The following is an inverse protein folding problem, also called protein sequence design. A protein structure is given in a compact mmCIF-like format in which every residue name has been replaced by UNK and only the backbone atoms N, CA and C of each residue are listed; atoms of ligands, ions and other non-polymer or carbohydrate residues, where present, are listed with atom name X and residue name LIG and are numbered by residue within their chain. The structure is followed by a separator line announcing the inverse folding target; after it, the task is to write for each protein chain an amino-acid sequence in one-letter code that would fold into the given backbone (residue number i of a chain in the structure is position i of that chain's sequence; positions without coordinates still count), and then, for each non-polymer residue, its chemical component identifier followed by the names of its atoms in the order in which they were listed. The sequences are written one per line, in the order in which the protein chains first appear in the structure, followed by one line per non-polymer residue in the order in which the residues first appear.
data_IF_038888606239
#
_entry.id   IF_038888606239
#
_cell.length_a   1.000
_cell.length_b   1.000
_cell.length_c   1.000
_cell.angle_alpha   90.00
_cell.angle_beta   90.00
_cell.angle_gamma   90.00
#
_symmetry.space_group_name_H-M   'P 1'
#
loop_
_entity.id
_entity.type
_entity.pdbx_description
1 polymer ?
#
# COMPACT_ATOMS: atom_id res chain seq x y z
N UNK A 1 -17.95 -6.70 54.79
CA UNK A 1 -17.20 -6.74 55.72
C UNK A 1 -16.25 -7.89 56.15
N UNK A 2 -15.28 -7.87 56.00
CA UNK A 2 -14.04 -8.15 57.08
C UNK A 2 -13.01 -7.44 56.06
N UNK A 3 -12.58 -6.74 57.07
CA UNK A 3 -11.21 -5.81 57.01
C UNK A 3 -10.03 -6.81 57.56
N UNK A 4 -8.77 -6.74 56.54
CA UNK A 4 -7.41 -6.95 56.92
C UNK A 4 -6.43 -5.98 56.35
N UNK A 5 -5.95 -5.32 57.07
CA UNK A 5 -4.71 -4.00 56.95
C UNK A 5 -3.49 -4.79 57.14
N UNK A 6 -2.60 -5.08 56.12
CA UNK A 6 -1.35 -5.61 56.48
C UNK A 6 -0.59 -4.88 56.92
N UNK A 7 0.78 -5.37 57.58
CA UNK A 7 1.57 -4.65 58.48
C UNK A 7 2.85 -4.06 57.70
N UNK A 8 3.57 -3.41 58.37
CA UNK A 8 4.87 -3.07 58.16
C UNK A 8 4.80 -1.48 57.25
N UNK A 9 4.32 -0.81 58.41
CA UNK A 9 5.18 0.69 58.93
C UNK A 9 6.56 0.43 59.67
N UNK A 10 8.01 0.45 58.79
CA UNK A 10 9.03 0.28 60.07
C UNK A 10 10.37 0.01 58.95
N UNK A 11 10.90 1.14 58.22
CA UNK A 11 12.42 1.58 58.88
C UNK A 11 12.84 3.29 57.82
N UNK A 12 12.25 4.09 58.59
CA UNK A 12 13.18 4.77 58.80
C UNK A 12 14.85 4.87 59.33
N UNK A 13 15.77 5.54 58.88
CA UNK A 13 16.44 6.16 59.74
C UNK A 13 17.77 5.77 57.91
N UNK A 14 18.37 6.91 57.69
CA UNK A 14 19.21 7.99 58.07
C UNK A 14 20.40 7.34 57.93
N UNK A 15 21.10 8.11 56.48
CA UNK A 15 22.95 8.81 56.95
C UNK A 15 22.86 9.88 55.96
N UNK A 16 23.29 11.20 56.35
CA UNK A 16 23.34 12.01 55.69
C UNK A 16 24.94 12.65 55.29
N UNK A 17 25.31 12.99 54.20
CA UNK A 17 26.29 13.62 53.71
C UNK A 17 27.94 13.74 54.02
N UNK A 18 28.66 13.91 52.86
CA UNK A 18 30.02 14.29 52.68
C UNK A 18 30.40 14.75 51.04
N UNK A 19 29.54 15.35 50.31
CA UNK A 19 30.58 17.12 50.20
C UNK A 19 31.52 16.58 49.30
N UNK A 20 31.42 17.33 48.00
CA UNK A 20 32.61 18.07 47.10
C UNK A 20 34.14 17.64 46.64
N UNK A 21 34.62 17.54 45.50
CA UNK A 21 35.35 18.98 45.23
C UNK A 21 35.71 18.59 43.71
N UNK A 22 35.47 19.02 42.64
CA UNK A 22 36.30 19.49 41.42
C UNK A 22 36.52 18.58 40.25
N UNK A 23 35.83 19.56 39.09
CA UNK A 23 36.30 19.24 37.72
C UNK A 23 35.59 19.39 36.64
N UNK A 24 35.31 20.72 36.00
CA UNK A 24 34.81 20.76 34.60
C UNK A 24 35.72 20.01 33.52
N UNK A 25 35.17 18.80 33.16
CA UNK A 25 35.84 17.72 31.86
C UNK A 25 35.42 18.51 30.76
N UNK A 26 36.00 19.72 30.09
CA UNK A 26 36.06 20.12 28.44
C UNK A 26 35.04 19.31 27.87
N UNK A 27 34.05 19.47 27.04
CA UNK A 27 33.14 19.12 26.43
C UNK A 27 34.12 19.68 24.75
N UNK A 28 34.99 18.80 24.38
CA UNK A 28 35.38 18.99 23.00
C UNK A 28 34.11 18.69 21.99
N UNK A 29 34.14 20.24 21.74
CA UNK A 29 33.23 19.83 20.10
C UNK A 29 33.92 19.46 19.28
N UNK A 30 33.90 18.01 18.70
CA UNK A 30 33.94 17.69 17.36
C UNK A 30 33.38 18.36 16.38
N UNK A 31 33.35 19.44 15.92
CA UNK A 31 33.04 19.79 14.68
C UNK A 31 33.28 18.98 13.28
N UNK A 32 32.38 18.19 13.01
CA UNK A 32 32.02 17.97 11.87
C UNK A 32 32.60 18.64 10.48
N UNK A 33 33.51 18.88 10.57
CA UNK A 33 34.11 18.97 8.86
C UNK A 33 33.30 18.70 7.83
N UNK A 34 31.95 19.80 7.57
CA UNK A 34 31.44 19.42 6.11
C UNK A 34 31.85 19.77 5.56
N UNK A 35 32.77 18.02 4.21
CA UNK A 35 33.52 18.25 3.06
C UNK A 35 32.67 19.29 2.38
N UNK A 36 33.01 20.63 1.42
CA UNK A 36 32.12 20.91 0.80
C UNK A 36 32.21 20.18 -0.43
N UNK A 37 31.44 18.90 -0.93
CA UNK A 37 31.42 18.29 -2.03
C UNK A 37 30.36 19.23 -3.58
N UNK A 38 32.25 19.85 -4.08
CA UNK A 38 31.88 20.51 -5.55
C UNK A 38 30.65 20.43 -5.70
N UNK A 39 29.43 20.91 -6.68
CA UNK A 39 28.52 21.02 -7.59
C UNK A 39 28.69 20.21 -8.63
N UNK A 40 28.34 18.88 -9.09
CA UNK A 40 28.74 18.43 -10.04
C UNK A 40 27.45 18.77 -11.34
N UNK A 41 28.47 19.84 -11.88
CA UNK A 41 27.47 20.47 -13.18
C UNK A 41 27.55 19.43 -13.94
N UNK A 42 26.39 18.76 -14.44
CA UNK A 42 25.95 17.67 -15.46
C UNK A 42 26.02 18.85 -16.61
N UNK A 43 26.59 18.19 -17.76
CA UNK A 43 26.65 18.74 -18.83
C UNK A 43 25.53 17.44 -19.70
N UNK A 44 24.50 18.12 -19.86
CA UNK A 44 23.71 17.58 -20.59
C UNK A 44 24.01 17.42 -22.19
N UNK A 45 23.71 16.05 -22.46
CA UNK A 45 24.14 15.41 -23.49
C UNK A 45 23.27 16.49 -24.71
N UNK A 46 24.17 16.63 -26.10
CA UNK A 46 23.18 17.27 -27.42
C UNK A 46 22.22 16.57 -27.79
N UNK A 47 21.37 17.21 -28.09
CA UNK A 47 19.39 16.41 -28.46
C UNK A 47 20.49 15.36 -29.74
N UNK A 48 19.84 14.29 -29.69
CA UNK A 48 19.58 13.54 -30.81
C UNK A 48 19.15 14.05 -32.00
N UNK A 49 19.72 13.96 -33.05
CA UNK A 49 19.36 14.50 -34.96
C UNK A 49 18.80 13.40 -34.82
N UNK A 50 17.39 13.85 -35.33
CA UNK A 50 16.46 12.93 -35.71
C UNK A 50 16.87 12.61 -37.83
N UNK A 51 17.00 11.62 -38.08
CA UNK A 51 17.23 11.43 -39.57
C UNK A 51 15.85 11.88 -40.17
N UNK A 52 15.50 12.62 -41.58
CA UNK A 52 14.05 13.06 -41.99
C UNK A 52 13.59 11.58 -42.48
N UNK A 53 13.53 10.50 -42.34
CA UNK A 53 12.62 9.76 -42.55
C UNK A 53 11.85 9.21 -40.72
N UNK A 54 12.97 9.50 -39.50
CA UNK A 54 12.04 9.64 -38.83
C UNK A 54 10.97 10.54 -38.46
N UNK A 55 11.57 11.57 -39.17
CA UNK A 55 10.47 12.87 -39.05
C UNK A 55 9.38 12.87 -39.82
N UNK A 56 9.61 11.93 -40.89
CA UNK A 56 8.50 12.30 -42.07
C UNK A 56 7.16 11.14 -41.51
N UNK A 57 7.33 10.14 -40.28
CA UNK A 57 6.60 9.37 -40.04
C UNK A 57 5.67 9.96 -38.58
N UNK A 58 6.10 11.10 -38.15
CA UNK A 58 5.38 11.92 -37.09
C UNK A 58 4.70 13.24 -37.82
N UNK A 59 3.93 13.45 -37.41
CA UNK A 59 3.07 15.17 -38.01
C UNK A 59 4.11 16.06 -37.34
N UNK A 60 4.08 17.09 -38.36
CA UNK A 60 4.68 18.36 -37.94
C UNK A 60 4.09 19.49 -36.15
N UNK A 61 3.14 18.80 -36.35
CA UNK A 61 2.39 19.46 -35.70
C UNK A 61 1.15 18.50 -35.63
N UNK A 62 0.89 17.40 -34.23
CA UNK A 62 0.10 16.82 -33.90
C UNK A 62 -1.09 17.43 -33.70
N UNK A 63 -1.03 18.69 -33.08
CA UNK A 63 -2.61 19.51 -32.81
C UNK A 63 -3.22 20.06 -34.19
N UNK A 64 -2.48 19.86 -35.36
CA UNK A 64 -3.58 20.46 -37.00
C UNK A 64 -4.27 18.74 -36.87
N UNK A 65 -4.12 17.86 -36.49
CA UNK A 65 -4.89 16.60 -37.03
C UNK A 65 -5.45 16.14 -35.32
N UNK A 66 -4.86 16.49 -34.13
CA UNK A 66 -6.62 16.08 -33.25
C UNK A 66 -7.04 17.61 -33.88
N UNK A 67 -8.37 17.04 -33.58
CA UNK A 67 -9.78 18.25 -33.59
C UNK A 67 -9.63 18.92 -32.41
N UNK A 68 -10.66 20.05 -32.37
CA UNK A 68 -10.42 21.44 -31.11
C UNK A 68 -10.75 20.78 -29.82
N UNK A 69 -9.80 20.25 -28.72
CA UNK A 69 -9.92 19.73 -28.04
C UNK A 69 -8.35 19.51 -26.91
N UNK A 70 -8.30 19.58 -26.30
CA UNK A 70 -6.86 19.41 -25.39
C UNK A 70 -6.96 18.18 -24.30
N UNK A 71 -6.31 17.73 -24.63
CA UNK A 71 -6.41 15.99 -23.75
C UNK A 71 -5.98 16.52 -22.43
N UNK A 72 -7.35 16.21 -21.88
CA UNK A 72 -7.58 16.32 -20.52
C UNK A 72 -8.66 17.51 -20.30
N UNK A 73 -8.80 18.65 -21.23
CA UNK A 73 -9.79 19.85 -21.16
C UNK A 73 -11.14 19.18 -20.78
N UNK A 74 -12.06 20.03 -20.33
CA UNK A 74 -13.23 19.35 -19.57
C UNK A 74 -14.38 19.84 -20.81
N UNK A 75 -14.82 18.66 -21.33
CA UNK A 75 -16.11 18.93 -22.25
C UNK A 75 -17.09 20.02 -21.68
N UNK A 76 -17.23 21.22 -22.34
CA UNK A 76 -18.65 21.89 -21.96
C UNK A 76 -19.31 21.56 -21.98
N UNK A 77 -19.98 21.53 -21.28
CA UNK A 77 -21.13 20.70 -21.00
C UNK A 77 -22.37 21.67 -21.96
N UNK A 78 -22.79 21.02 -22.94
CA UNK A 78 -24.03 21.21 -23.52
C UNK A 78 -25.80 21.24 -22.49
N UNK A 79 -25.89 22.77 -22.50
CA UNK A 79 -27.32 22.97 -21.70
C UNK A 79 -28.41 21.78 -22.33
N UNK A 80 -28.85 20.94 -21.82
CA UNK A 80 -29.94 20.71 -22.18
C UNK A 80 -31.36 20.88 -22.37
N UNK A 81 -31.78 20.85 -23.23
CA UNK A 81 -33.39 21.61 -23.92
C UNK A 81 -34.36 20.35 -22.99
N UNK A 82 -35.08 20.93 -22.55
CA UNK A 82 -36.27 20.15 -21.91
C UNK A 82 -37.31 19.59 -23.29
N UNK A 83 -37.06 18.39 -22.91
CA UNK A 83 -38.33 17.48 -23.85
C UNK A 83 -37.99 15.63 -24.11
N UNK A 84 -39.04 15.22 -23.09
CA UNK A 84 -38.95 13.84 -23.47
C UNK A 84 -38.29 12.97 -22.75
N UNK A 85 -39.39 12.13 -21.88
CA UNK A 85 -39.23 10.88 -21.18
C UNK A 85 -38.71 10.10 -21.79
N UNK A 86 -37.11 9.26 -21.51
CA UNK A 86 -37.15 8.29 -21.79
C UNK A 86 -36.07 7.67 -20.34
N UNK A 87 -36.50 7.06 -19.51
CA UNK A 87 -36.01 6.46 -18.37
C UNK A 87 -34.98 5.95 -19.00
N UNK A 88 -33.35 6.04 -19.26
CA UNK A 88 -32.34 5.07 -19.99
C UNK A 88 -31.47 5.21 -18.75
N UNK A 89 -31.35 5.51 -17.60
CA UNK A 89 -30.28 5.55 -16.29
C UNK A 89 -29.81 4.60 -16.70
N UNK A 90 -28.35 4.45 -17.68
CA UNK A 90 -27.66 3.47 -17.56
C UNK A 90 -27.18 3.44 -15.95
N UNK A 91 -27.67 3.38 -15.23
CA UNK A 91 -27.41 2.43 -13.91
C UNK A 91 -26.31 1.24 -14.39
N UNK A 92 -25.29 1.13 -14.58
CA UNK A 92 -24.59 -0.47 -14.40
C UNK A 92 -25.11 -1.29 -13.47
N UNK A 93 -26.45 -1.60 -13.99
CA UNK A 93 -26.52 -2.89 -13.78
C UNK A 93 -25.61 -3.58 -13.03
N UNK A 94 -25.56 -4.17 -12.09
CA UNK A 94 -24.37 -5.33 -11.43
C UNK A 94 -24.85 -6.60 -12.61
N UNK A 95 -23.67 -6.72 -13.49
CA UNK A 95 -24.12 -7.83 -14.74
C UNK A 95 -23.64 -9.02 -13.77
N UNK A 96 -25.04 -9.43 -13.53
CA UNK A 96 -25.43 -10.29 -12.55
C UNK A 96 -24.38 -11.44 -12.21
N UNK A 97 -24.29 -11.64 -11.81
CA UNK A 97 -23.76 -13.00 -11.13
C UNK A 97 -22.64 -13.89 -12.07
N UNK A 98 -21.53 -12.38 -12.76
CA UNK A 98 -20.35 -13.26 -13.14
C UNK A 98 -19.81 -14.40 -12.62
N UNK A 99 -20.00 -16.03 -12.59
CA UNK A 99 -19.37 -16.93 -12.26
C UNK A 99 -18.24 -16.81 -12.37
N UNK A 100 -16.97 -16.29 -11.25
CA UNK A 100 -15.69 -15.92 -11.66
C UNK A 100 -15.59 -17.73 -11.70
N UNK A 101 -15.95 -18.63 -11.40
CA UNK A 101 -15.58 -20.23 -11.02
C UNK A 101 -15.21 -20.54 -12.92
N UNK A 102 -15.97 -19.75 -13.84
CA UNK A 102 -15.82 -19.74 -15.26
C UNK A 102 -14.63 -19.54 -15.83
N UNK A 103 -13.92 -18.28 -15.09
CA UNK A 103 -12.93 -17.13 -15.49
C UNK A 103 -11.79 -18.01 -14.85
N UNK A 104 -11.74 -18.45 -13.85
CA UNK A 104 -10.55 -18.63 -12.75
C UNK A 104 -10.68 -19.55 -12.04
N UNK A 105 -9.89 -20.94 -11.95
CA UNK A 105 -9.86 -22.01 -11.11
C UNK A 105 -10.09 -21.61 -9.66
N UNK A 106 -10.58 -22.30 -8.77
CA UNK A 106 -10.32 -21.71 -7.22
C UNK A 106 -9.05 -22.37 -7.08
N UNK A 107 -8.70 -22.95 -7.24
CA UNK A 107 -6.67 -23.51 -7.35
C UNK A 107 -6.05 -22.29 -7.55
N UNK A 108 -6.07 -21.60 -8.27
CA UNK A 108 -5.47 -20.64 -9.31
C UNK A 108 -5.67 -19.49 -7.93
N UNK A 109 -6.30 -19.27 -7.33
CA UNK A 109 -6.99 -18.00 -6.66
C UNK A 109 -6.10 -18.33 -5.25
N UNK A 110 -5.68 -19.63 -5.17
CA UNK A 110 -5.13 -20.41 -3.92
C UNK A 110 -3.84 -19.85 -4.03
N UNK A 111 -3.29 -20.55 -4.96
CA UNK A 111 -1.84 -20.78 -5.66
C UNK A 111 -1.29 -19.23 -5.53
N UNK A 112 -2.35 -18.50 -5.98
CA UNK A 112 -1.48 -16.58 -5.85
C UNK A 112 -0.99 -16.39 -5.02
N UNK A 113 -2.89 -16.79 -3.89
CA UNK A 113 -2.22 -15.79 -2.58
C UNK A 113 -1.21 -16.59 -1.55
N UNK A 114 -0.78 -17.82 -2.13
CA UNK A 114 0.28 -18.47 -1.50
C UNK A 114 1.54 -18.16 -2.08
N UNK A 115 1.70 -17.43 -3.43
CA UNK A 115 2.88 -17.04 -4.11
C UNK A 115 2.96 -16.01 -3.58
N UNK A 116 2.12 -14.82 -3.01
CA UNK A 116 2.26 -13.49 -1.96
C UNK A 116 3.75 -13.50 -0.82
N UNK A 117 3.28 -14.89 -0.21
CA UNK A 117 3.81 -15.24 1.22
C UNK A 117 5.44 -14.48 1.40
N UNK A 118 6.43 -15.26 0.15
CA UNK A 118 8.11 -15.53 0.51
C UNK A 118 8.44 -13.71 -0.19
N UNK A 119 8.06 -13.19 -0.92
CA UNK A 119 7.88 -11.61 -1.38
C UNK A 119 7.54 -10.69 -0.58
N UNK A 120 6.18 -10.93 0.11
CA UNK A 120 6.01 -10.67 1.31
C UNK A 120 7.23 -10.17 2.38
N UNK A 121 7.61 -11.64 2.85
CA UNK A 121 8.19 -11.49 4.26
C UNK A 121 9.65 -11.16 4.10
N UNK A 122 10.23 -11.44 2.57
CA UNK A 122 11.58 -10.28 2.38
C UNK A 122 11.38 -8.98 2.30
N UNK A 123 10.71 -8.79 1.74
CA UNK A 123 10.73 -6.71 1.89
C UNK A 123 10.36 -6.54 3.51
N UNK A 124 9.29 -7.61 3.83
CA UNK A 124 9.28 -6.77 5.69
C UNK A 124 10.31 -7.27 6.81
N UNK A 125 11.36 -8.32 6.11
CA UNK A 125 12.06 -8.97 7.29
C UNK A 125 12.57 -8.08 8.26
N UNK A 126 13.12 -6.81 7.44
CA UNK A 126 13.62 -5.66 9.07
C UNK A 126 12.99 -4.39 8.92
N UNK A 127 13.05 -3.37 9.60
CA UNK A 127 13.25 -2.27 9.02
C UNK A 127 13.65 -1.43 8.34
N UNK A 128 14.59 -2.05 8.15
CA UNK A 128 16.15 -1.60 7.12
C UNK A 128 15.44 -1.30 5.40
N UNK A 129 15.25 -2.66 5.05
CA UNK A 129 14.95 -3.46 4.03
C UNK A 129 13.38 -2.60 3.86
N UNK A 130 12.79 -2.62 4.33
CA UNK A 130 11.27 -1.85 4.10
C UNK A 130 11.11 -0.53 4.11
N UNK A 131 12.14 -0.47 4.51
CA UNK A 131 11.76 1.48 4.41
C UNK A 131 12.60 2.01 3.47
N UNK A 132 14.00 1.49 3.00
CA UNK A 132 14.84 1.50 1.88
C UNK A 132 14.14 1.41 0.60
N UNK A 133 13.13 0.81 0.45
CA UNK A 133 11.92 0.58 -0.50
C UNK A 133 11.24 -0.61 -0.72
N UNK A 134 11.38 -1.56 0.29
CA UNK A 134 10.72 -2.40 0.41
C UNK A 134 9.11 -2.30 1.04
N UNK A 135 9.06 -0.92 0.97
CA UNK A 135 7.32 -0.72 1.33
C UNK A 135 6.42 -0.28 -0.21
N UNK A 136 7.26 0.06 -1.01
CA UNK A 136 6.82 0.48 -1.95
C UNK A 136 6.54 -1.31 -2.85
N UNK A 137 7.31 -2.32 -2.89
CA UNK A 137 6.94 -3.41 -3.20
C UNK A 137 5.98 -4.17 -2.36
N UNK A 138 6.18 -4.06 -0.74
CA UNK A 138 4.97 -4.53 -0.12
C UNK A 138 3.69 -3.98 -0.22
N UNK A 139 3.35 -2.89 -0.54
CA UNK A 139 2.14 -2.01 -0.70
C UNK A 139 1.45 -2.69 -2.26
N UNK A 140 1.77 -3.21 -3.09
CA UNK A 140 2.16 -3.85 -4.47
C UNK A 140 1.44 -5.22 -3.48
N UNK A 141 2.05 -5.86 -2.77
CA UNK A 141 1.29 -7.47 -2.76
C UNK A 141 0.38 -7.43 -2.02
N UNK A 142 0.06 -6.21 -0.85
CA UNK A 142 -1.08 -6.38 -0.42
C UNK A 142 -2.45 -6.12 -0.74
N UNK A 143 -1.77 -4.86 -1.73
CA UNK A 143 -3.20 -4.55 -2.82
C UNK A 143 -3.44 -5.37 -3.73
N UNK A 144 -2.50 -6.66 -4.05
CA UNK A 144 -3.10 -7.42 -4.58
C UNK A 144 -3.79 -8.67 -3.84
N UNK A 145 -3.46 -8.70 -2.73
CA UNK A 145 -4.17 -9.73 -2.03
C UNK A 145 -5.23 -9.19 -1.62
N UNK A 146 -5.35 -7.94 -1.28
CA UNK A 146 -7.25 -7.17 -1.27
C UNK A 146 -7.58 -7.97 -2.20
N UNK A 147 -7.56 -7.44 -3.49
CA UNK A 147 -8.35 -7.65 -4.57
C UNK A 147 -8.59 -8.93 -4.93
N UNK A 148 -7.36 -10.35 -4.72
CA UNK A 148 -7.84 -11.61 -4.39
C UNK A 148 -8.59 -11.98 -3.53
N UNK A 149 -8.84 -11.80 -2.11
CA UNK A 149 -9.54 -11.49 -1.39
C UNK A 149 -11.09 -11.08 -1.64
N UNK A 150 -10.86 -10.09 -1.61
CA UNK A 150 -11.95 -9.61 -2.59
C UNK A 150 -12.77 -10.57 -3.83
N UNK A 151 -11.78 -11.30 -4.69
CA UNK A 151 -12.44 -12.25 -5.88
C UNK A 151 -13.07 -13.53 -5.13
N UNK A 152 -12.27 -13.37 -3.80
CA UNK A 152 -12.50 -15.15 -3.49
C UNK A 152 -13.98 -14.69 -2.64
N UNK A 153 -14.12 -13.49 -1.80
CA UNK A 153 -15.56 -13.06 -1.50
C UNK A 153 -17.01 -12.98 -2.57
N UNK A 154 -16.68 -13.14 -3.42
CA UNK A 154 -17.51 -13.10 -4.35
C UNK A 154 -17.56 -14.69 -5.55
N UNK A 155 -16.63 -15.70 -5.16
CA UNK A 155 -16.69 -16.28 -5.98
C UNK A 155 -18.03 -17.95 -5.95
N UNK A 156 -17.95 -18.45 -6.90
CA UNK A 156 -19.21 -19.35 -7.03
C UNK A 156 -19.42 -20.54 -6.15
N UNK A 157 -17.68 -21.24 -5.99
CA UNK A 157 -17.17 -22.15 -5.33
C UNK A 157 -16.45 -21.99 -4.32
N UNK A 158 -16.12 -23.26 -3.47
CA UNK A 158 -15.57 -23.26 -2.46
C UNK A 158 -13.62 -23.29 -2.57
N UNK A 159 -13.51 -22.48 -1.48
CA UNK A 159 -12.19 -21.82 -1.44
C UNK A 159 -11.56 -21.75 -0.57
N UNK A 160 -10.52 -22.07 -0.05
CA UNK A 160 -10.38 -22.56 1.61
C UNK A 160 -10.42 -21.46 2.53
N UNK A 161 -10.41 -19.77 2.16
CA UNK A 161 -10.52 -18.90 2.78
C UNK A 161 -11.82 -18.23 2.40
N UNK A 162 -12.61 -18.29 2.35
CA UNK A 162 -14.03 -17.64 1.57
C UNK A 162 -14.90 -17.50 2.65
N UNK A 163 -14.84 -17.81 4.03
CA UNK A 163 -15.97 -17.34 4.83
C UNK A 163 -14.93 -16.30 5.52
N UNK A 164 -14.22 -15.77 5.72
CA UNK A 164 -13.07 -15.24 6.08
C UNK A 164 -12.83 -14.20 4.86
N UNK A 165 -12.81 -14.23 3.64
CA UNK A 165 -12.25 -13.35 2.77
C UNK A 165 -12.36 -11.95 3.19
N UNK A 166 -13.88 -11.45 3.14
CA UNK A 166 -14.05 -10.02 3.64
C UNK A 166 -13.11 -9.45 4.79
N UNK A 167 -12.83 -9.94 5.70
CA UNK A 167 -12.42 -9.59 6.55
C UNK A 167 -10.88 -9.14 6.55
N UNK A 168 -10.01 -10.34 5.68
CA UNK A 168 -8.79 -10.55 5.27
C UNK A 168 -8.50 -8.92 4.01
N UNK A 169 -9.76 -9.32 3.63
CA UNK A 169 -9.65 -8.42 2.40
C UNK A 169 -9.08 -6.77 2.77
N UNK A 170 -9.70 -6.30 4.05
CA UNK A 170 -10.17 -4.78 4.39
C UNK A 170 -8.28 -5.12 5.19
N UNK A 171 -7.74 -6.07 6.38
CA UNK A 171 -6.70 -5.71 6.60
C UNK A 171 -5.52 -5.70 5.23
N UNK A 172 -5.40 -6.35 4.52
CA UNK A 172 -4.42 -6.05 3.48
C UNK A 172 -5.20 -4.67 2.65
N UNK A 173 -5.81 -4.65 2.78
CA UNK A 173 -6.05 -2.82 2.13
C UNK A 173 -5.55 -2.22 2.65
N UNK A 174 -5.91 -2.25 4.05
CA UNK A 174 -5.61 -0.76 5.20
C UNK A 174 -3.72 -1.19 5.15
N UNK A 175 -3.54 -2.32 5.27
CA UNK A 175 -1.99 -2.18 4.70
C UNK A 175 -1.30 -1.89 3.95
N UNK A 176 -1.65 -2.11 2.49
CA UNK A 176 -1.37 -1.71 1.44
C UNK A 176 -1.27 0.12 1.34
N UNK A 177 -2.71 0.53 1.83
CA UNK A 177 -2.41 1.63 2.08
C UNK A 177 -1.85 2.51 3.09
N UNK A 178 -1.16 1.98 4.21
CA UNK A 178 -0.52 2.72 4.73
C UNK A 178 1.24 1.87 4.92
N UNK A 179 1.18 1.00 3.79
CA UNK A 179 2.71 1.21 3.17
C UNK A 179 3.12 2.02 1.56
N UNK A 180 2.10 2.76 1.71
CA UNK A 180 2.48 4.60 1.01
C UNK A 180 3.54 4.92 1.75
N UNK A 181 4.21 5.12 2.87
CA UNK A 181 4.96 5.85 3.38
C UNK A 181 6.09 4.70 3.68
N UNK A 182 7.13 4.60 4.39
CA UNK A 182 8.07 3.77 4.51
C UNK A 182 8.57 4.55 6.44
N UNK A 183 7.14 4.08 7.45
CA UNK A 183 7.69 4.66 8.60
C UNK A 183 7.75 3.32 9.61
N UNK A 184 8.35 3.49 10.64
CA UNK A 184 8.34 2.53 11.93
C UNK A 184 6.83 1.75 11.50
N UNK A 185 5.92 2.79 12.06
CA UNK A 185 4.51 2.37 11.98
C UNK A 185 3.59 1.22 11.24
N UNK A 186 4.41 1.61 9.88
CA UNK A 186 3.85 1.18 8.57
C UNK A 186 4.68 -0.11 8.88
N UNK A 187 5.88 -0.37 8.90
CA UNK A 187 6.69 -1.55 8.83
C UNK A 187 6.25 -2.46 10.00
N UNK A 188 6.25 -1.76 11.16
CA UNK A 188 5.07 -2.72 12.20
C UNK A 188 3.75 -3.33 11.98
N UNK A 189 2.68 -2.58 11.21
CA UNK A 189 2.04 -3.39 10.61
C UNK A 189 1.85 -4.67 9.49
N UNK A 190 2.89 -3.89 8.31
CA UNK A 190 3.32 -4.73 7.31
C UNK A 190 3.66 -5.99 7.74
N UNK A 191 4.56 -6.06 8.20
CA UNK A 191 5.25 -7.26 9.44
C UNK A 191 4.61 -7.65 10.16
N UNK A 192 3.31 -7.39 10.77
CA UNK A 192 2.57 -8.25 11.49
C UNK A 192 1.68 -8.73 10.41
N UNK A 193 1.36 -8.26 9.49
CA UNK A 193 0.35 -8.99 8.08
C UNK A 193 0.77 -9.65 7.63
N UNK A 194 2.50 -9.91 7.06
CA UNK A 194 3.32 -10.66 6.33
C UNK A 194 2.75 -12.16 7.28
N UNK A 195 3.63 -11.89 8.69
CA UNK A 195 3.14 -12.95 10.02
C UNK A 195 1.39 -13.67 10.02
N UNK A 196 0.38 -12.37 9.90
CA UNK A 196 -0.76 -13.59 9.64
C UNK A 196 -0.70 -14.03 7.95
N UNK A 197 -0.70 -13.71 7.13
CA UNK A 197 -0.35 -14.46 6.10
C UNK A 197 0.10 -15.60 6.20
N UNK A 198 1.54 -15.77 6.41
CA UNK A 198 1.62 -17.31 6.68
C UNK A 198 1.26 -17.78 7.70
N UNK A 199 1.14 -17.32 9.06
CA UNK A 199 -0.28 -18.23 9.76
C UNK A 199 -1.99 -18.79 9.19
N UNK A 200 -2.25 -18.01 8.41
CA UNK A 200 -3.25 -18.19 7.14
C UNK A 200 -2.94 -19.18 6.24
N UNK A 201 -1.73 -19.44 5.69
CA UNK A 201 -1.33 -20.44 4.99
C UNK A 201 -1.17 -22.08 5.39
N UNK A 202 -0.83 -21.77 6.79
CA UNK A 202 -0.67 -22.96 7.92
C UNK A 202 -2.30 -23.59 8.40
N UNK A 203 -3.03 -22.60 8.42
CA UNK A 203 -4.67 -23.04 8.69
C UNK A 203 -4.58 -22.63 10.33
N UNK A 204 -3.60 -21.17 11.01
CA UNK A 204 -3.76 -20.59 11.97
C UNK A 204 -5.34 -19.51 11.79
N UNK A 205 -5.51 -19.19 12.87
CA UNK A 205 -6.50 -17.81 13.19
C UNK A 205 -5.83 -16.67 12.77
N UNK A 206 -6.83 -15.94 12.55
CA UNK A 206 -6.43 -14.46 12.59
C UNK A 206 -7.48 -13.16 13.20
N UNK A 207 -7.42 -12.97 13.67
CA UNK A 207 -8.40 -11.89 14.05
C UNK A 207 -8.81 -11.05 12.98
N UNK A 208 -10.02 -11.11 12.97
CA UNK A 208 -10.69 -9.92 11.45
C UNK A 208 -11.63 -8.86 11.71
N UNK A 209 -11.19 -7.48 11.22
CA UNK A 209 -12.34 -6.77 11.59
C UNK A 209 -13.44 -7.32 10.73
N UNK A 210 -14.39 -6.23 11.41
CA UNK A 210 -15.95 -6.39 10.98
C UNK A 210 -16.11 -6.06 9.41
N UNK A 211 -16.55 -6.68 7.99
CA UNK A 211 -16.64 -6.18 7.04
C UNK A 211 -17.33 -4.90 6.89
N UNK A 212 -16.59 -4.08 5.84
CA UNK A 212 -17.62 -2.47 5.57
C UNK A 212 -18.35 -2.86 4.44
N UNK A 213 -19.98 -3.11 4.62
CA UNK A 213 -20.73 -3.39 3.48
C UNK A 213 -20.75 -2.28 1.94
N UNK A 214 -20.20 -0.97 2.46
CA UNK A 214 -20.02 -0.04 1.74
C UNK A 214 -18.74 0.20 1.02
N UNK A 215 -17.38 -0.59 1.19
CA UNK A 215 -16.60 -0.72 0.60
C UNK A 215 -16.47 -1.08 -0.94
N UNK A 216 -15.97 0.24 -1.58
CA UNK A 216 -16.16 0.00 -2.82
C UNK A 216 -14.77 -0.13 -3.46
N UNK A 217 -14.84 -1.24 -4.80
CA UNK A 217 -13.53 -1.55 -5.32
C UNK A 217 -12.73 -0.83 -5.73
N UNK A 218 -12.51 0.08 -5.92
CA UNK A 218 -11.65 1.61 -5.88
C UNK A 218 -10.77 1.77 -4.58
N UNK A 219 -11.58 1.53 -3.52
CA UNK A 219 -10.88 1.01 -2.65
C UNK A 219 -9.77 -0.06 -2.53
N UNK A 220 -10.30 -0.80 -2.38
CA UNK A 220 -9.84 -2.34 -2.55
C UNK A 220 -8.55 -2.16 -3.37
N UNK A 221 -8.80 -2.11 -4.50
CA UNK A 221 -8.08 -2.22 -5.83
C UNK A 221 -7.25 -1.44 -6.43
N UNK A 222 -6.19 -0.57 -5.40
CA UNK A 222 -5.78 0.85 -6.07
C UNK A 222 -5.02 0.53 -7.11
N UNK A 223 -5.35 1.58 -8.33
CA UNK A 223 -4.85 1.40 -9.55
C UNK A 223 -3.11 1.26 -9.63
N UNK A 224 -2.59 2.67 -9.47
CA UNK A 224 -1.06 2.45 -8.95
C UNK A 224 -0.29 1.35 -8.99
N UNK A 225 -0.42 0.78 -7.80
CA UNK A 225 0.18 -0.07 -7.71
C UNK A 225 0.21 -1.59 -7.83
N UNK A 226 -1.18 -1.49 -8.75
CA UNK A 226 -1.27 -2.72 -9.87
C UNK A 226 -0.79 -2.39 -11.16
N UNK A 227 -0.64 -1.57 -11.58
CA UNK A 227 -0.10 -1.09 -13.03
C UNK A 227 1.64 -1.31 -13.02
N UNK A 228 2.30 -1.27 -11.52
CA UNK A 228 4.18 -1.07 -10.98
C UNK A 228 3.90 -2.75 -11.95
N UNK A 229 3.15 -3.48 -11.61
CA UNK A 229 3.31 -5.20 -11.66
C UNK A 229 3.20 -5.81 -12.94
N UNK A 230 2.03 -5.32 -13.69
CA UNK A 230 1.67 -5.54 -15.12
C UNK A 230 2.51 -4.58 -16.43
N UNK A 231 3.54 -3.68 -15.56
CA UNK A 231 4.62 -3.40 -16.25
C UNK A 231 6.01 -3.81 -16.26
N UNK A 232 5.83 -5.06 -15.27
CA UNK A 232 7.45 -5.68 -15.10
C UNK A 232 7.50 -6.79 -16.27
N UNK A 233 6.27 -6.70 -17.01
CA UNK A 233 6.82 -7.87 -18.29
C UNK A 233 7.49 -7.77 -19.14
#
# INVERSE_FOLDING_TARGET
MKQTPDPFLSLLSACVAALAIIGPAAISMAAKTRSEKKPRTFKTAPPPKFTPEVTATFFDDARQKLGPGQPGGVIAAATPKPGGASDEGDAIAATGDAAWSKLIAASTLEDEVKAQKDSLAEVTKTPSVFKGGGNNVARVHYTELAMLFGVISQFDGEVRWKKDALGLREIFRRAGGNCKVGTDNSYKEAHQRSDDLAQLITGGKIELPKPDPDTKWSDVANRAPLMTRMGKE
#
